data_IF_876990050720
#
_entry.id   IF_876990050720
#
_cell.length_a   1.000
_cell.length_b   1.000
_cell.length_c   1.000
_cell.angle_alpha   90.00
_cell.angle_beta   90.00
_cell.angle_gamma   90.00
#
_symmetry.space_group_name_H-M   'P 1'
#
loop_
_entity.id
_entity.type
_entity.pdbx_description
1 polymer ?
#
# COMPACT_ATOMS: atom_id res chain seq x y z
N UNK A 1 -4.36 -22.31 4.32
CA UNK A 1 -3.69 -21.21 3.49
C UNK A 1 -4.90 -19.93 3.65
N UNK A 2 -3.88 -18.38 4.05
CA UNK A 2 -5.03 -17.86 4.16
C UNK A 2 -5.54 -16.95 3.14
N UNK A 3 -7.14 -16.95 3.36
CA UNK A 3 -7.99 -16.68 1.86
C UNK A 3 -7.59 -15.15 1.70
N UNK A 4 -7.30 -14.17 2.74
CA UNK A 4 -6.52 -12.41 2.29
C UNK A 4 -5.58 -12.77 1.52
N UNK A 5 -4.18 -13.14 1.79
CA UNK A 5 -2.88 -13.02 1.23
C UNK A 5 -3.06 -13.87 -0.27
N UNK A 6 -4.26 -14.68 -0.46
CA UNK A 6 -4.61 -15.23 -1.77
C UNK A 6 -5.27 -14.64 -2.76
N UNK A 7 -5.99 -13.90 -1.63
CA UNK A 7 -7.23 -12.77 -3.25
C UNK A 7 -6.35 -11.65 -3.12
N UNK A 8 -5.62 -10.69 -2.17
CA UNK A 8 -4.45 -9.76 -3.07
C UNK A 8 -3.45 -9.84 -3.63
N UNK A 9 -2.69 -11.34 -3.51
CA UNK A 9 -2.17 -11.98 -4.70
C UNK A 9 -2.44 -11.77 -6.19
N UNK A 10 -3.81 -12.43 -6.61
CA UNK A 10 -4.85 -12.49 -7.09
C UNK A 10 -4.50 -11.01 -8.09
N UNK A 11 -5.60 -10.05 -7.38
CA UNK A 11 -5.27 -8.70 -7.81
C UNK A 11 -4.03 -8.11 -8.57
N UNK A 12 -3.72 -8.59 -7.14
CA UNK A 12 -1.52 -7.72 -7.89
C UNK A 12 -0.94 -8.48 -8.85
N UNK A 13 -1.40 -9.75 -9.04
CA UNK A 13 -0.54 -10.59 -10.11
C UNK A 13 -1.17 -9.95 -11.25
N UNK A 14 -2.34 -9.63 -12.15
CA UNK A 14 -3.16 -8.71 -12.83
C UNK A 14 -2.27 -7.25 -12.79
N UNK A 15 -1.83 -6.71 -12.18
CA UNK A 15 -1.14 -5.36 -12.65
C UNK A 15 0.48 -5.46 -12.30
N UNK A 16 0.84 -6.72 -12.13
CA UNK A 16 1.99 -7.00 -12.42
C UNK A 16 2.41 -7.45 -14.09
N UNK A 17 1.28 -8.15 -14.40
CA UNK A 17 1.18 -8.03 -16.17
C UNK A 17 1.27 -7.46 -16.82
N UNK A 18 0.71 -6.23 -16.34
CA UNK A 18 0.51 -4.38 -16.96
C UNK A 18 1.98 -3.89 -17.00
N UNK A 19 3.36 -4.46 -16.03
CA UNK A 19 4.39 -3.55 -16.40
C UNK A 19 5.20 -4.37 -17.38
N UNK A 20 6.13 -3.30 -18.01
CA UNK A 20 7.26 -3.55 -18.82
C UNK A 20 7.74 -5.20 -18.95
N UNK A 21 7.39 -6.06 -20.50
CA UNK A 21 7.40 -7.32 -20.24
C UNK A 21 6.63 -8.26 -19.35
N UNK A 22 5.50 -7.57 -19.87
CA UNK A 22 4.47 -8.36 -18.13
C UNK A 22 5.01 -8.85 -16.94
N UNK A 23 6.19 -7.90 -16.87
CA UNK A 23 6.82 -8.55 -15.34
C UNK A 23 7.12 -10.06 -15.04
N UNK A 24 7.36 -10.49 -16.19
CA UNK A 24 8.29 -11.58 -16.03
C UNK A 24 9.72 -11.50 -15.48
N UNK A 25 9.88 -12.22 -15.28
CA UNK A 25 11.42 -12.27 -13.75
C UNK A 25 11.25 -11.03 -12.68
N UNK A 26 10.23 -9.87 -12.92
CA UNK A 26 10.58 -9.03 -12.07
C UNK A 26 10.29 -9.26 -10.61
N UNK A 27 11.31 -8.54 -10.18
CA UNK A 27 10.97 -8.98 -8.34
C UNK A 27 10.14 -8.11 -7.82
N UNK A 28 8.97 -8.02 -7.62
CA UNK A 28 8.30 -6.75 -7.13
C UNK A 28 7.71 -6.98 -5.38
N UNK A 29 8.12 -5.93 -4.96
CA UNK A 29 7.54 -5.76 -3.43
C UNK A 29 6.43 -5.35 -3.22
N UNK A 30 5.23 -5.96 -2.70
CA UNK A 30 4.27 -5.54 -2.13
C UNK A 30 3.91 -4.95 -1.36
N UNK A 31 3.70 -4.07 -0.66
CA UNK A 31 3.61 -3.32 0.64
C UNK A 31 1.73 -3.14 0.65
N UNK A 32 0.83 -3.83 1.52
CA UNK A 32 -0.26 -3.50 2.13
C UNK A 32 -0.21 -2.98 2.96
N UNK A 33 -0.71 -1.22 3.48
CA UNK A 33 -0.31 -0.44 4.30
C UNK A 33 -1.61 -0.48 4.90
N UNK A 34 -1.85 -1.43 6.16
CA UNK A 34 -2.90 -1.28 6.64
C UNK A 34 -3.95 0.00 7.90
N UNK A 35 -5.08 -0.62 8.41
CA UNK A 35 -4.39 0.81 9.56
C UNK A 35 -3.79 0.77 10.93
N UNK A 36 -3.26 -0.63 11.29
CA UNK A 36 -2.60 -1.41 12.50
C UNK A 36 -1.29 -2.52 12.01
N UNK A 37 -1.35 -3.01 10.77
CA UNK A 37 -0.62 -3.77 10.10
C UNK A 37 -0.23 -3.36 9.11
N UNK A 38 0.92 -3.67 8.55
CA UNK A 38 1.22 -3.52 7.06
C UNK A 38 2.20 -4.86 6.95
N UNK A 39 1.49 -5.34 5.84
CA UNK A 39 2.01 -6.49 5.16
C UNK A 39 2.95 -6.84 3.87
N UNK A 40 4.20 -7.05 3.78
CA UNK A 40 4.98 -6.99 2.78
C UNK A 40 4.90 -8.36 1.92
N UNK A 41 4.80 -8.18 0.48
CA UNK A 41 5.00 -9.45 0.01
C UNK A 41 6.12 -9.40 -1.27
N UNK A 42 6.79 -10.36 -1.31
CA UNK A 42 7.72 -10.08 -2.67
C UNK A 42 7.41 -11.43 -3.29
N UNK A 43 7.07 -10.69 -4.49
CA UNK A 43 6.59 -11.85 -5.69
C UNK A 43 7.69 -11.55 -6.61
N UNK A 44 7.70 -12.91 -7.40
CA UNK A 44 8.01 -12.98 -8.66
C UNK A 44 7.78 -14.39 -9.30
N UNK A 45 7.43 -14.06 -10.80
CA UNK A 45 6.77 -14.97 -11.62
C UNK A 45 5.15 -15.96 -11.12
N UNK A 46 4.51 -15.12 -10.49
CA UNK A 46 3.50 -15.37 -9.17
C UNK A 46 4.09 -16.28 -7.98
N UNK A 47 5.16 -16.08 -7.46
CA UNK A 47 5.70 -17.36 -6.77
C UNK A 47 5.56 -16.20 -5.56
N UNK A 48 5.56 -16.25 -4.37
CA UNK A 48 5.66 -15.49 -3.09
C UNK A 48 7.25 -15.81 -2.74
N UNK A 49 8.07 -15.20 -3.07
CA UNK A 49 9.40 -15.44 -2.72
C UNK A 49 9.44 -15.02 -1.06
N UNK A 50 8.89 -13.70 -0.42
CA UNK A 50 8.98 -13.46 0.69
C UNK A 50 7.80 -13.06 1.77
N UNK A 51 7.21 -13.57 2.86
CA UNK A 51 6.21 -12.72 3.53
C UNK A 51 6.76 -12.40 4.56
N UNK A 52 6.13 -11.35 5.23
CA UNK A 52 6.11 -10.94 6.41
C UNK A 52 5.38 -9.70 7.35
N UNK A 53 4.67 -9.57 8.03
CA UNK A 53 3.71 -8.62 8.76
C UNK A 53 4.30 -7.42 9.49
N UNK A 54 4.01 -6.38 9.22
CA UNK A 54 4.86 -5.69 10.76
C UNK A 54 4.04 -4.82 11.32
N UNK A 55 4.09 -4.46 12.74
CA UNK A 55 2.72 -3.82 14.04
C UNK A 55 2.68 -1.99 13.53
N UNK A 56 3.10 -1.66 11.78
CA UNK A 56 3.19 -0.52 11.75
C UNK A 56 1.47 -0.40 10.64
N UNK A 57 1.07 0.80 10.97
CA UNK A 57 0.02 1.31 9.87
C UNK A 57 -0.52 2.19 10.09
N UNK A 58 -1.61 3.25 9.47
CA UNK A 58 -2.07 4.47 9.08
C UNK A 58 -3.08 4.71 10.51
N UNK A 59 -3.05 3.91 11.21
CA UNK A 59 -3.08 4.17 12.95
C UNK A 59 -2.35 4.90 13.83
N UNK A 60 -1.59 4.86 13.30
CA UNK A 60 -0.45 5.79 13.78
C UNK A 60 -0.31 7.15 13.48
N UNK A 61 -0.71 7.40 12.09
CA UNK A 61 -1.25 9.04 11.82
C UNK A 61 -2.27 8.97 12.52
N UNK A 62 -2.97 8.37 12.49
CA UNK A 62 -4.42 9.21 13.52
C UNK A 62 -3.93 9.69 14.52
N UNK A 63 -2.80 8.70 15.39
CA UNK A 63 -2.74 9.14 16.96
C UNK A 63 -1.66 10.23 16.98
N UNK A 64 -0.77 10.45 16.12
CA UNK A 64 -0.10 11.31 15.73
C UNK A 64 -1.21 13.06 15.82
N UNK A 65 -2.12 12.79 14.79
CA UNK A 65 -3.14 13.65 15.11
C UNK A 65 -4.18 14.06 16.18
N UNK A 66 -4.52 13.04 16.88
CA UNK A 66 -5.02 13.32 18.48
C UNK A 66 -4.09 13.83 19.33
N UNK A 67 -2.58 13.70 19.09
CA UNK A 67 -1.57 14.12 19.82
C UNK A 67 -1.41 15.58 19.81
N UNK A 68 -1.10 15.88 18.71
CA UNK A 68 -0.88 17.61 17.92
C UNK A 68 -2.32 18.20 18.26
N UNK A 69 -3.19 17.38 17.87
CA UNK A 69 -4.24 18.58 17.92
C UNK A 69 -5.61 18.61 19.01
N UNK A 70 -5.22 17.40 19.86
CA UNK A 70 -6.32 17.12 20.77
C UNK A 70 -7.56 17.14 20.55
N UNK A 71 -7.69 15.91 19.36
CA UNK A 71 -9.23 15.47 18.87
C UNK A 71 -9.06 14.35 19.67
N UNK A 72 -10.20 13.94 19.49
CA UNK A 72 -11.12 12.29 19.75
C UNK A 72 -10.48 11.42 18.97
N UNK A 73 -10.14 10.17 19.05
CA UNK A 73 -10.01 9.21 18.18
C UNK A 73 -10.50 9.58 16.90
N UNK A 74 -11.90 9.72 16.58
CA UNK A 74 -12.95 9.52 15.76
C UNK A 74 -12.80 10.76 15.50
N UNK A 75 -12.84 11.76 15.93
CA UNK A 75 -12.45 13.06 15.02
C UNK A 75 -11.30 12.90 14.38
N UNK A 76 -10.12 12.53 14.96
CA UNK A 76 -9.07 12.61 13.85
C UNK A 76 -8.86 11.88 12.78
N UNK A 77 -9.72 10.18 13.11
CA UNK A 77 -10.04 9.58 11.28
C UNK A 77 -10.98 10.27 10.90
N UNK A 78 -11.91 11.02 11.13
CA UNK A 78 -13.30 11.63 10.25
C UNK A 78 -12.16 13.02 9.77
N UNK A 79 -11.39 13.59 10.54
CA UNK A 79 -10.47 14.50 9.63
C UNK A 79 -9.69 14.43 8.89
N UNK A 80 -8.67 13.24 8.94
CA UNK A 80 -7.93 12.74 8.51
C UNK A 80 -8.45 12.28 6.75
N UNK A 81 -9.51 12.02 7.05
CA UNK A 81 -11.09 11.01 5.51
C UNK A 81 -10.84 12.21 4.72
N UNK A 82 -11.81 13.32 5.44
CA UNK A 82 -12.12 13.86 4.77
C UNK A 82 -11.14 15.26 4.23
N UNK A 83 -10.11 15.25 4.86
CA UNK A 83 -8.70 17.14 4.90
C UNK A 83 -9.38 18.13 5.11
N UNK A 84 -10.34 17.87 6.36
CA UNK A 84 -10.65 18.70 7.39
C UNK A 84 -9.65 19.08 8.29
N UNK A 85 -8.22 19.43 8.27
CA UNK A 85 -7.08 19.14 9.32
C UNK A 85 -6.42 20.79 9.36
N UNK A 86 -5.84 21.40 10.42
CA UNK A 86 -5.26 22.39 10.54
C UNK A 86 -4.69 22.61 9.19
N UNK A 87 -3.86 24.21 8.64
CA UNK A 87 -2.87 24.13 7.66
C UNK A 87 -1.42 23.64 7.96
N UNK A 88 -1.39 23.43 9.21
CA UNK A 88 0.15 23.12 9.59
C UNK A 88 0.25 21.43 9.60
N UNK A 89 -0.88 20.67 9.07
CA UNK A 89 -0.87 19.35 9.33
C UNK A 89 0.00 18.63 8.67
N UNK A 90 0.06 19.02 6.78
CA UNK A 90 0.97 18.44 6.09
C UNK A 90 2.83 18.77 7.21
N UNK A 91 3.31 19.67 7.05
CA UNK A 91 4.51 19.22 7.76
C UNK A 91 4.81 18.85 8.72
N UNK A 92 3.87 18.83 9.91
CA UNK A 92 3.78 19.33 11.31
C UNK A 92 3.43 18.06 11.42
N UNK A 93 3.04 16.99 11.13
CA UNK A 93 2.40 15.52 11.04
C UNK A 93 2.62 14.47 9.92
N UNK A 94 2.45 14.93 9.08
CA UNK A 94 1.49 13.78 7.81
C UNK A 94 3.33 14.14 7.09
N UNK A 95 4.08 14.96 7.20
CA UNK A 95 5.76 14.66 6.90
C UNK A 95 6.30 13.70 7.77
N UNK A 96 6.62 13.86 9.01
CA UNK A 96 7.41 13.30 9.74
C UNK A 96 6.72 11.85 9.56
N UNK A 97 5.20 11.37 9.74
CA UNK A 97 4.80 9.92 9.61
C UNK A 97 5.15 9.44 8.20
N UNK A 98 5.49 10.48 6.95
CA UNK A 98 5.54 9.51 5.60
C UNK A 98 7.24 8.83 5.86
N UNK A 99 7.65 10.11 6.39
CA UNK A 99 9.38 9.79 6.39
C UNK A 99 9.53 8.60 7.18
N UNK A 100 8.97 8.42 8.89
CA UNK A 100 9.07 7.36 9.45
C UNK A 100 8.38 6.01 8.56
N UNK A 101 7.46 6.08 7.93
CA UNK A 101 6.52 4.82 7.35
C UNK A 101 7.62 4.62 6.00
N UNK A 102 8.13 5.40 5.53
CA UNK A 102 9.66 5.08 3.98
C UNK A 102 10.91 4.47 4.65
N UNK A 103 11.49 5.10 6.20
CA UNK A 103 12.42 4.17 6.88
C UNK A 103 11.76 2.50 7.15
N UNK A 104 10.71 2.48 7.91
CA UNK A 104 10.29 1.21 7.73
C UNK A 104 10.07 0.29 7.03
N UNK A 105 9.82 1.09 5.38
CA UNK A 105 10.05 0.21 4.22
C UNK A 105 11.01 0.09 4.07
N UNK A 106 12.10 0.69 3.85
CA UNK A 106 13.26 0.26 3.99
C UNK A 106 13.68 -0.78 4.52
N UNK A 107 13.26 -0.72 6.03
CA UNK A 107 14.21 -1.23 7.00
C UNK A 107 13.67 -2.92 6.34
N UNK A 108 12.25 -3.00 6.13
CA UNK A 108 11.33 -3.98 5.45
C UNK A 108 12.22 -4.62 4.85
N UNK A 109 12.78 -4.07 3.29
CA UNK A 109 13.35 -4.55 1.90
C UNK A 109 14.57 -5.15 2.77
N UNK A 110 15.15 -4.51 3.51
CA UNK A 110 17.14 -4.96 3.84
C UNK A 110 16.54 -6.14 4.89
N UNK A 111 15.38 -6.40 5.59
CA UNK A 111 14.91 -7.88 6.33
C UNK A 111 15.35 -8.70 5.03
N UNK A 112 14.40 -8.71 4.04
CA UNK A 112 13.98 -9.60 2.53
C UNK A 112 15.38 -9.74 2.25
N UNK A 113 16.25 -8.38 1.94
CA UNK A 113 17.88 -8.80 1.44
C UNK A 113 18.62 -9.54 2.15
N UNK A 114 18.45 -9.85 3.65
CA UNK A 114 19.51 -10.38 4.47
C UNK A 114 18.74 -11.89 4.73
N UNK A 115 17.25 -12.33 4.89
CA UNK A 115 16.87 -13.58 4.53
C UNK A 115 16.72 -14.28 3.46
N UNK A 116 17.53 -13.73 2.51
CA UNK A 116 16.80 -14.58 0.82
C UNK A 116 18.37 -14.14 -0.63
N UNK A 117 18.64 -14.73 -0.86
CA UNK A 117 19.66 -14.21 -1.81
C UNK A 117 19.17 -13.67 -2.72
N UNK A 118 18.61 -12.70 -2.50
CA UNK A 118 17.92 -11.82 -3.74
C UNK A 118 18.36 -10.29 -2.97
N UNK A 119 18.89 -9.49 -3.51
CA UNK A 119 19.87 -8.36 -3.12
C UNK A 119 18.75 -7.03 -3.73
N UNK A 120 18.40 -6.95 -4.72
CA UNK A 120 17.56 -6.29 -5.12
C UNK A 120 15.65 -6.11 -5.25
N UNK A 121 15.07 -5.51 -5.84
CA UNK A 121 13.72 -5.40 -5.90
C UNK A 121 13.60 -4.55 -6.97
N UNK A 122 12.83 -5.04 -8.34
CA UNK A 122 12.92 -3.98 -9.56
C UNK A 122 11.51 -2.75 -9.08
N UNK A 123 10.77 -2.97 -8.14
CA UNK A 123 9.36 -2.33 -8.20
C UNK A 123 9.14 -2.45 -6.75
N UNK A 124 8.55 -1.06 -6.24
CA UNK A 124 7.40 -1.38 -5.02
C UNK A 124 6.12 -0.74 -4.85
N UNK A 125 5.08 -1.87 -4.81
CA UNK A 125 4.41 -0.94 -4.70
C UNK A 125 3.13 -0.99 -3.78
N UNK A 126 2.39 -0.23 -3.02
CA UNK A 126 2.17 0.50 -2.28
C UNK A 126 0.27 0.18 -2.32
N UNK A 127 -0.03 -0.35 -1.70
CA UNK A 127 -1.24 -0.76 -1.75
C UNK A 127 -2.18 -0.52 0.24
N UNK A 128 -3.71 -0.31 0.26
CA UNK A 128 -4.24 -0.22 1.45
C UNK A 128 -4.59 1.21 1.49
N UNK A 129 -5.49 1.21 2.73
CA UNK A 129 -5.88 2.75 2.94
C UNK A 129 -5.26 3.79 3.06
N UNK A 130 -3.77 3.47 3.49
CA UNK A 130 -2.78 4.99 3.88
C UNK A 130 -1.53 4.81 2.87
N UNK A 131 -1.71 3.91 1.48
CA UNK A 131 -1.26 3.77 0.61
C UNK A 131 -1.16 5.18 -0.66
N UNK A 132 -2.68 5.76 -0.52
CA UNK A 132 -2.46 6.93 -1.28
C UNK A 132 -2.18 8.45 -0.76
N UNK A 133 -1.38 8.49 0.64
CA UNK A 133 -0.55 9.64 1.66
C UNK A 133 0.32 10.62 0.79
N UNK A 134 0.05 11.61 0.70
CA UNK A 134 0.46 12.82 -0.28
C UNK A 134 2.10 12.66 0.11
N UNK A 135 3.08 12.47 -1.07
CA UNK A 135 4.37 12.34 -0.45
C UNK A 135 5.00 10.76 -0.50
N UNK A 136 4.09 9.99 -0.33
CA UNK A 136 4.59 8.55 0.70
C UNK A 136 5.54 7.93 -0.84
N UNK A 137 5.00 7.75 -1.64
CA UNK A 137 5.91 7.29 -2.64
C UNK A 137 7.29 8.01 -3.48
N UNK A 138 7.09 9.30 -3.30
CA UNK A 138 8.16 9.82 -3.36
C UNK A 138 9.24 9.42 -2.27
N UNK A 139 8.94 9.55 -0.85
CA UNK A 139 9.37 9.34 0.16
C UNK A 139 9.84 7.72 0.17
N UNK A 140 9.98 6.98 -0.17
CA UNK A 140 9.93 5.81 -0.63
C UNK A 140 10.93 5.44 -1.32
N UNK A 141 10.68 6.10 -2.60
CA UNK A 141 11.58 5.86 -3.62
C UNK A 141 13.30 6.64 -3.20
N UNK A 142 13.11 7.65 -2.42
CA UNK A 142 14.29 8.22 -2.50
C UNK A 142 14.96 7.89 -1.18
N UNK A 143 14.19 6.86 -0.40
CA UNK A 143 14.54 6.31 1.13
C UNK A 143 15.13 4.79 0.49
N UNK A 144 15.08 4.41 -0.63
CA UNK A 144 14.76 2.51 -0.95
C UNK A 144 15.62 2.83 -1.78
N UNK A 145 15.56 3.73 -3.18
CA UNK A 145 16.41 3.96 -4.15
C UNK A 145 15.56 2.89 -5.44
N UNK A 146 14.62 2.51 -5.29
CA UNK A 146 13.68 1.70 -5.94
C UNK A 146 12.45 2.49 -6.13
N UNK A 147 11.36 2.07 -7.74
CA UNK A 147 10.71 2.39 -8.37
C UNK A 147 9.79 2.00 -7.26
N UNK A 148 8.64 3.12 -7.15
CA UNK A 148 7.39 3.09 -6.12
C UNK A 148 6.06 3.53 -6.78
N UNK A 149 5.29 2.33 -6.78
CA UNK A 149 4.12 3.43 -7.25
C UNK A 149 2.82 2.57 -6.58
N UNK A 150 1.68 3.81 -6.34
CA UNK A 150 0.56 2.83 -5.55
C UNK A 150 -0.40 2.21 -6.95
N UNK A 151 -0.81 1.31 -6.37
CA UNK A 151 -1.41 0.44 -7.20
C UNK A 151 -3.37 0.72 -6.97
N UNK A 152 -3.99 0.53 -8.31
CA UNK A 152 -5.22 0.57 -8.41
C UNK A 152 -5.55 -0.90 -9.16
N UNK A 153 -6.30 -1.57 -7.91
CA UNK A 153 -6.71 -3.20 -8.47
C UNK A 153 -7.81 -2.99 -8.99
N UNK A 154 -8.61 -1.79 -9.56
CA UNK A 154 -9.07 -1.53 -10.78
C UNK A 154 -8.87 -1.24 -11.99
N UNK A 155 -7.37 -0.48 -12.40
CA UNK A 155 -7.13 -0.55 -13.71
C UNK A 155 -7.42 -1.87 -14.95
N UNK A 156 -7.70 -1.11 -15.98
CA UNK A 156 -7.85 -2.02 -17.00
C UNK A 156 -9.28 -3.00 -16.54
N UNK A 157 -10.40 -2.21 -15.78
CA UNK A 157 -11.52 -3.08 -15.35
C UNK A 157 -12.42 -2.14 -16.38
N UNK A 158 -13.83 -2.28 -16.67
CA UNK A 158 -14.69 -1.37 -17.36
C UNK A 158 -15.46 -1.07 -15.99
N UNK A 159 -15.60 0.31 -15.58
CA UNK A 159 -16.27 0.74 -14.34
C UNK A 159 -18.14 0.95 -14.98
N UNK A 160 -18.63 0.12 -14.02
CA UNK A 160 -19.88 0.77 -14.96
C UNK A 160 -21.24 1.96 -14.12
N UNK A 161 -21.50 2.60 -14.65
CA UNK A 161 -22.27 3.84 -14.57
C UNK A 161 -22.86 4.51 -13.28
N UNK A 162 -23.18 3.49 -12.42
CA UNK A 162 -23.99 3.37 -10.96
C UNK A 162 -22.52 3.78 -9.84
N UNK A 163 -21.00 3.79 -10.14
CA UNK A 163 -20.07 3.75 -9.78
C UNK A 163 -19.80 5.31 -9.52
N UNK A 164 -19.37 5.89 -8.02
CA UNK A 164 -19.11 6.96 -8.06
C UNK A 164 -17.91 7.29 -8.54
N UNK A 165 -16.84 7.07 -9.62
CA UNK A 165 -15.71 7.17 -9.71
C UNK A 165 -14.68 7.96 -8.88
N UNK A 166 -15.13 9.31 -8.33
CA UNK A 166 -14.25 10.18 -7.74
C UNK A 166 -13.80 9.40 -6.42
N UNK A 167 -15.39 8.53 -5.75
CA UNK A 167 -14.81 7.74 -4.26
C UNK A 167 -14.20 6.82 -4.42
N UNK A 168 -14.55 5.74 -5.95
CA UNK A 168 -14.04 5.13 -6.04
C UNK A 168 -12.43 4.97 -6.11
N UNK A 169 -11.27 5.41 -7.08
CA UNK A 169 -10.18 6.24 -7.21
C UNK A 169 -9.51 6.36 -6.12
N UNK A 170 -10.15 7.16 -4.76
CA UNK A 170 -9.79 7.69 -3.62
C UNK A 170 -9.70 6.33 -2.65
N UNK A 171 -10.41 5.60 -3.15
CA UNK A 171 -10.28 4.48 -1.58
C UNK A 171 -9.59 3.54 -3.00
N UNK A 172 -9.43 3.22 -3.85
CA UNK A 172 -9.53 1.66 -4.24
C UNK A 172 -8.04 0.76 -3.82
N UNK A 173 -6.99 1.90 -3.38
CA UNK A 173 -5.97 0.87 -2.95
C UNK A 173 -5.78 -0.18 -1.76
N UNK A 174 -7.17 0.28 -1.06
CA UNK A 174 -8.03 0.04 0.17
C UNK A 174 -9.10 -1.44 -0.26
N UNK A 175 -8.89 -1.19 -1.83
CA UNK A 175 -9.83 -2.64 -2.46
C UNK A 175 -9.41 -4.25 -2.77
N UNK A 176 -8.39 -3.76 -2.49
CA UNK A 176 -6.95 -4.86 -3.41
C UNK A 176 -7.17 -6.52 -2.80
N UNK A 177 -7.71 -6.94 -1.80
CA UNK A 177 -8.23 -7.97 -0.88
C UNK A 177 -9.61 -8.22 -1.46
N UNK A 178 -10.68 -6.91 -1.63
CA UNK A 178 -11.76 -7.30 -1.75
C UNK A 178 -11.56 -7.51 -3.30
N UNK A 179 -11.11 -6.57 -4.02
CA UNK A 179 -11.12 -6.93 -5.22
C UNK A 179 -10.89 -8.78 -5.44
N UNK A 180 -9.51 -8.76 -4.98
CA UNK A 180 -9.17 -10.52 -5.21
C UNK A 180 -10.21 -11.81 -4.80
N UNK A 181 -10.97 -11.10 -3.93
CA UNK A 181 -12.20 -12.11 -3.37
C UNK A 181 -13.01 -12.07 -4.33
N UNK A 182 -13.40 -10.96 -5.39
CA UNK A 182 -14.17 -11.14 -6.18
C UNK A 182 -14.14 -11.53 -7.49
N UNK A 183 -12.64 -11.35 -7.61
CA UNK A 183 -12.07 -12.47 -8.70
C UNK A 183 -12.10 -13.38 -8.88
N UNK A 184 -12.50 -14.39 -7.49
CA UNK A 184 -12.31 -16.01 -7.15
C UNK A 184 -12.86 -16.53 -8.13
N UNK A 185 -14.78 -15.63 -8.43
CA UNK A 185 -15.55 -16.36 -9.19
C UNK A 185 -15.35 -16.43 -10.46
N UNK A 186 -14.47 -15.63 -11.68
CA UNK A 186 -14.13 -15.97 -12.77
C UNK A 186 -13.27 -17.04 -13.25
N UNK A 187 -11.99 -17.10 -12.21
CA UNK A 187 -11.39 -18.06 -12.65
C UNK A 187 -11.61 -19.86 -12.29
N UNK A 188 -12.65 -20.16 -11.89
CA UNK A 188 -13.28 -21.30 -11.18
C UNK A 188 -13.53 -22.09 -12.81
#
# INVERSE_FOLDING_TARGET
>A
VDIESHASRMAAGRLIETLPNRGLDAVVALFEVGAFTTSMRVIRNDDVLYERDQAFGGAQLTQLIVRQYGFSQEEAEGKKRNGDLPEDYPSTVLQPFVDSLAQEIGRALQFFFTSTPYHRVDHVMLAGGSAPLQGLTQAVTENTGFACSIINPFDGMDVGGAVRLRKMAREAPSYLTSCGLAMRRFLQ
#
